data_IF_359939921511
#
_entry.id   IF_359939921511
#
_cell.length_a   1.000
_cell.length_b   1.000
_cell.length_c   1.000
_cell.angle_alpha   90.00
_cell.angle_beta   90.00
_cell.angle_gamma   90.00
#
_symmetry.space_group_name_H-M   'P 1'
#
loop_
_entity.id
_entity.type
_entity.pdbx_description
1 polymer ?
#
# COMPACT_ATOMS: atom_id res chain seq x y z
N UNK A 1 5.80 15.11 -20.62
CA UNK A 1 5.66 14.43 -21.98
C UNK A 1 4.50 13.42 -21.60
N UNK A 2 2.96 13.15 -21.66
CA UNK A 2 2.32 11.77 -21.45
C UNK A 2 2.60 10.98 -21.68
N UNK A 3 2.54 9.54 -21.34
CA UNK A 3 3.33 8.44 -22.13
C UNK A 3 1.82 7.59 -23.28
N UNK A 4 1.93 7.26 -24.26
CA UNK A 4 1.22 6.74 -25.08
C UNK A 4 -0.07 6.25 -24.28
N UNK A 5 -0.08 5.43 -23.34
CA UNK A 5 -1.09 4.86 -22.73
C UNK A 5 -2.26 5.70 -22.00
N UNK A 6 -1.72 7.27 -21.57
CA UNK A 6 -2.51 8.41 -21.31
C UNK A 6 -2.80 9.17 -22.04
N UNK A 7 -2.11 9.28 -23.41
CA UNK A 7 -3.34 10.17 -24.85
C UNK A 7 -4.10 9.06 -25.24
N UNK A 8 -4.23 7.51 -25.35
CA UNK A 8 -5.00 6.34 -25.91
C UNK A 8 -6.30 6.42 -25.22
N UNK A 9 -6.12 6.70 -23.30
CA UNK A 9 -6.99 7.21 -22.57
C UNK A 9 -8.19 8.55 -22.67
N UNK A 10 -7.02 9.30 -22.47
CA UNK A 10 -7.92 10.65 -23.22
C UNK A 10 -8.41 10.96 -24.22
N UNK A 11 -7.97 10.10 -25.41
CA UNK A 11 -8.96 10.09 -26.62
C UNK A 11 -9.99 9.05 -26.42
N UNK A 12 -9.80 8.34 -25.84
CA UNK A 12 -11.48 7.38 -25.69
C UNK A 12 -12.07 7.97 -24.69
N UNK A 13 -11.91 8.40 -23.77
CA UNK A 13 -12.13 9.43 -23.04
C UNK A 13 -13.29 10.97 -23.94
N UNK A 14 -12.59 11.59 -24.44
CA UNK A 14 -12.76 12.81 -25.22
C UNK A 14 -14.15 12.35 -26.16
N UNK A 15 -13.95 11.20 -26.55
CA UNK A 15 -14.62 10.25 -28.44
C UNK A 15 -15.95 9.49 -27.58
N UNK A 16 -16.20 9.74 -25.55
CA UNK A 16 -16.88 9.09 -25.92
C UNK A 16 -17.08 7.57 -25.71
N UNK A 17 -16.40 6.95 -25.61
CA UNK A 17 -15.65 5.79 -26.16
C UNK A 17 -15.38 5.05 -24.82
N UNK A 18 -15.28 5.35 -23.80
CA UNK A 18 -15.11 4.48 -22.56
C UNK A 18 -16.03 3.47 -22.36
N UNK A 19 -17.41 3.67 -22.68
CA UNK A 19 -18.31 2.31 -22.29
C UNK A 19 -18.68 1.75 -23.62
N UNK A 20 -17.45 2.00 -24.38
CA UNK A 20 -17.21 0.41 -25.45
C UNK A 20 -16.38 -0.77 -24.84
N UNK A 21 -16.22 -1.66 -24.93
CA UNK A 21 -15.19 -2.79 -24.71
C UNK A 21 -14.43 -2.18 -25.23
N UNK A 22 -13.25 -2.01 -26.59
CA UNK A 22 -12.27 -1.41 -26.62
C UNK A 22 -12.00 0.08 -25.63
N UNK A 23 -12.81 0.74 -25.54
CA UNK A 23 -12.03 1.65 -24.12
C UNK A 23 -12.21 1.25 -23.51
N UNK A 24 -13.22 0.61 -22.68
CA UNK A 24 -12.82 -0.12 -21.48
C UNK A 24 -11.72 -1.08 -21.04
N UNK A 25 -11.09 -1.67 -22.07
CA UNK A 25 -9.48 -2.52 -22.41
C UNK A 25 -8.79 -1.25 -22.32
N UNK A 26 -8.39 -0.01 -23.00
CA UNK A 26 -7.83 0.85 -22.62
C UNK A 26 -7.92 1.67 -21.33
N UNK A 27 -8.88 1.59 -21.02
CA UNK A 27 -8.89 2.43 -19.53
C UNK A 27 -8.06 1.11 -18.39
N UNK A 28 -8.23 -0.26 -18.69
CA UNK A 28 -7.68 -1.24 -18.08
C UNK A 28 -6.24 -1.31 -17.75
N UNK A 29 -5.76 -1.13 -19.38
CA UNK A 29 -4.41 -1.46 -19.18
C UNK A 29 -3.47 0.21 -19.25
N UNK A 30 -4.19 1.22 -19.26
CA UNK A 30 -3.99 2.39 -18.47
C UNK A 30 -3.17 2.37 -17.00
N UNK A 31 -4.58 1.87 -16.21
CA UNK A 31 -4.77 2.14 -14.78
C UNK A 31 -3.83 0.70 -14.47
N UNK A 32 -3.89 -0.05 -14.96
CA UNK A 32 -2.75 -1.48 -14.79
C UNK A 32 -1.17 -0.91 -14.77
N UNK A 33 -0.95 -0.05 -15.75
CA UNK A 33 0.28 0.80 -15.87
C UNK A 33 0.99 1.82 -15.14
N UNK A 34 0.07 2.60 -14.74
CA UNK A 34 0.03 3.44 -13.54
C UNK A 34 0.07 2.72 -12.55
N UNK A 35 -0.42 2.14 -12.11
CA UNK A 35 -0.44 1.58 -11.03
C UNK A 35 0.66 0.58 -10.86
N UNK A 36 1.60 -0.02 -11.73
CA UNK A 36 2.76 -0.74 -11.64
C UNK A 36 3.91 0.24 -11.16
N UNK A 37 3.76 1.52 -12.65
CA UNK A 37 4.56 2.58 -12.23
C UNK A 37 5.25 3.29 -10.86
N UNK A 38 3.07 3.38 -9.98
CA UNK A 38 3.31 3.73 -8.59
C UNK A 38 4.27 2.81 -7.70
N UNK A 39 3.46 0.96 -7.71
CA UNK A 39 4.17 0.08 -7.22
C UNK A 39 5.54 0.19 -6.87
N UNK A 40 6.35 0.66 -8.52
CA UNK A 40 7.99 0.96 -8.92
C UNK A 40 8.32 1.98 -8.32
N UNK A 41 7.95 3.17 -8.20
CA UNK A 41 8.31 4.33 -7.33
C UNK A 41 8.49 3.54 -5.84
N UNK A 42 7.63 3.47 -5.11
CA UNK A 42 7.41 3.03 -3.58
C UNK A 42 8.62 2.03 -3.64
N UNK A 43 8.51 1.25 -4.00
CA UNK A 43 9.80 0.05 -4.13
C UNK A 43 11.19 0.68 -4.08
N UNK A 44 11.60 1.91 -5.19
CA UNK A 44 12.81 2.31 -5.59
C UNK A 44 13.08 2.49 -4.33
N UNK A 45 12.18 3.15 -3.09
CA UNK A 45 13.15 3.93 -1.90
C UNK A 45 13.48 2.85 -0.71
N UNK A 46 14.93 2.84 -0.79
CA UNK A 46 15.59 2.44 0.01
C UNK A 46 14.76 2.21 2.07
N UNK A 47 14.55 2.01 2.72
CA UNK A 47 14.35 2.20 4.32
C UNK A 47 13.05 2.37 4.61
N UNK A 48 12.25 2.36 3.22
CA UNK A 48 10.42 2.65 3.42
C UNK A 48 10.04 1.35 3.98
N UNK A 49 10.39 0.24 4.09
CA UNK A 49 9.82 -0.73 5.26
C UNK A 49 10.57 -0.24 6.27
N UNK A 50 11.33 0.07 7.07
CA UNK A 50 11.66 0.55 8.54
C UNK A 50 11.11 1.62 8.58
N UNK A 51 10.87 2.56 7.66
CA UNK A 51 10.14 3.74 8.35
C UNK A 51 8.61 3.47 8.58
N UNK A 52 8.05 2.22 7.74
CA UNK A 52 6.47 1.92 7.83
C UNK A 52 6.55 1.08 9.19
N UNK A 53 7.18 0.03 9.38
CA UNK A 53 7.37 -0.48 10.94
C UNK A 53 7.55 0.70 12.08
N UNK A 54 8.60 1.16 11.85
CA UNK A 54 8.71 1.90 12.63
C UNK A 54 7.40 3.21 13.24
N UNK A 55 6.62 3.32 12.11
CA UNK A 55 5.42 4.50 12.25
C UNK A 55 4.23 3.46 13.33
N UNK A 56 4.42 1.93 12.16
CA UNK A 56 3.40 1.16 13.04
C UNK A 56 3.65 0.71 14.66
N UNK A 57 5.16 0.78 14.79
CA UNK A 57 5.25 0.07 16.16
C UNK A 57 4.91 1.91 17.05
N UNK A 58 5.36 2.66 16.61
CA UNK A 58 5.58 3.82 17.70
C UNK A 58 4.41 4.89 17.28
N UNK A 59 3.62 4.86 16.41
CA UNK A 59 3.29 6.16 15.51
C UNK A 59 3.80 7.00 15.52
N UNK A 60 4.83 7.28 15.60
CA UNK A 60 5.39 8.31 14.87
C UNK A 60 6.11 8.68 13.46
N UNK A 61 5.81 9.54 12.78
CA UNK A 61 6.31 9.96 11.33
C UNK A 61 7.69 10.02 11.03
N UNK A 62 8.47 9.57 10.23
CA UNK A 62 10.11 9.85 10.18
C UNK A 62 10.26 11.53 10.50
N UNK A 63 11.28 11.97 11.14
CA UNK A 63 11.06 13.05 11.22
C UNK A 63 12.71 13.85 10.79
N UNK A 64 13.39 12.68 10.03
CA UNK A 64 14.41 12.91 9.52
C UNK A 64 14.31 13.59 7.91
N UNK A 65 15.16 15.08 7.74
CA UNK A 65 15.20 14.93 6.11
C UNK A 65 16.61 14.59 5.74
N UNK A 66 16.78 12.90 5.49
CA UNK A 66 17.54 11.97 5.07
C UNK A 66 17.87 12.76 3.09
N UNK A 67 19.37 12.35 2.86
CA UNK A 67 20.07 12.90 1.43
C UNK A 67 18.85 12.41 0.50
N UNK A 68 18.47 11.33 0.51
CA UNK A 68 16.91 10.43 -0.15
C UNK A 68 15.62 11.43 -0.17
N UNK A 69 15.24 12.05 0.47
CA UNK A 69 14.17 12.89 0.26
C UNK A 69 13.54 13.33 1.71
N UNK A 70 12.20 13.29 1.74
CA UNK A 70 11.30 13.38 2.46
C UNK A 70 10.51 12.29 2.95
N UNK A 71 10.96 11.38 4.09
CA UNK A 71 10.77 9.89 4.27
C UNK A 71 9.26 10.03 4.63
N UNK A 72 8.66 11.31 5.31
CA UNK A 72 7.49 11.20 6.05
C UNK A 72 6.47 11.56 4.69
N UNK A 73 6.45 12.83 3.60
CA UNK A 73 5.77 12.22 2.70
C UNK A 73 5.62 11.01 1.26
N UNK A 74 6.76 10.00 1.72
CA UNK A 74 6.98 8.82 0.87
C UNK A 74 5.94 7.96 1.56
N UNK A 75 6.32 7.89 2.99
CA UNK A 75 5.18 6.95 3.67
C UNK A 75 3.63 7.54 3.78
N UNK A 76 3.27 8.88 3.56
CA UNK A 76 2.04 8.93 3.42
C UNK A 76 1.41 8.62 2.49
N UNK A 77 2.49 8.57 0.73
CA UNK A 77 1.76 8.37 -0.27
C UNK A 77 1.76 6.49 -0.10
N UNK A 78 2.65 5.89 0.68
CA UNK A 78 2.67 4.61 0.94
C UNK A 78 1.15 4.14 1.58
N UNK A 79 1.29 4.68 2.75
CA UNK A 79 -0.08 4.19 3.57
C UNK A 79 -1.15 4.61 2.78
N UNK A 80 -1.73 5.53 2.32
CA UNK A 80 -2.96 6.09 1.49
C UNK A 80 -2.59 4.96 0.22
N UNK A 81 -1.75 4.75 -0.48
CA UNK A 81 -1.79 3.65 -1.37
C UNK A 81 -2.43 2.40 -1.32
N UNK A 82 -1.60 2.13 -0.19
CA UNK A 82 -2.42 0.83 0.49
C UNK A 82 -3.18 0.42 1.09
N UNK A 83 -4.12 1.96 1.62
CA UNK A 83 -5.02 2.22 2.51
C UNK A 83 -5.01 1.39 3.95
N UNK A 84 -4.05 1.50 4.37
CA UNK A 84 -3.46 1.31 5.43
C UNK A 84 -4.38 2.35 6.65
N UNK A 85 -4.90 1.23 7.55
CA UNK A 85 -5.29 1.94 8.73
C UNK A 85 -4.29 2.93 10.26
N UNK A 86 -5.23 3.24 10.34
CA UNK A 86 -3.83 4.41 11.78
C UNK A 86 -3.19 2.93 12.56
N UNK A 87 -1.98 2.96 13.39
CA UNK A 87 -1.69 2.26 13.92
C UNK A 87 -2.59 1.93 15.28
N UNK A 88 -2.94 2.90 15.91
CA UNK A 88 -4.22 2.25 16.99
C UNK A 88 -5.15 1.69 16.20
N UNK A 89 -5.81 1.30 15.06
CA UNK A 89 -7.04 0.74 14.59
C UNK A 89 -6.06 -0.83 14.33
N UNK A 90 -5.01 -0.73 13.58
CA UNK A 90 -4.00 -2.04 13.44
C UNK A 90 -3.23 -2.45 14.75
N UNK A 91 -2.76 -2.13 15.24
CA UNK A 91 -2.59 -2.62 17.15
C UNK A 91 -4.07 -3.02 17.73
N UNK A 92 -5.31 -2.87 17.55
CA UNK A 92 -6.39 -3.07 17.99
C UNK A 92 -6.69 -4.31 17.57
N UNK A 93 -6.44 -4.49 15.96
CA UNK A 93 -6.57 -5.84 15.15
C UNK A 93 -5.62 -6.92 15.58
N UNK A 94 -4.99 -6.78 16.15
CA UNK A 94 -3.58 -7.09 15.96
C UNK A 94 -3.55 -8.11 17.99
N UNK A 95 -3.87 -7.12 18.65
CA UNK A 95 -4.66 -7.81 19.87
C UNK A 95 -5.81 -8.61 19.97
N UNK A 96 -6.54 -8.43 19.18
CA UNK A 96 -7.99 -9.51 18.84
C UNK A 96 -7.40 -11.05 18.27
N UNK A 97 -6.09 -11.24 17.71
CA UNK A 97 -5.92 -12.20 16.75
C UNK A 97 -4.65 -12.80 17.45
N UNK A 98 -4.16 -12.42 18.28
CA UNK A 98 -3.13 -12.33 19.00
C UNK A 98 -3.56 -14.30 19.74
N UNK A 99 -5.02 -14.15 20.45
CA UNK A 99 -4.80 -15.52 21.63
C UNK A 99 -5.27 -16.21 20.42
N UNK A 100 -4.93 -16.66 19.17
CA UNK A 100 -5.23 -17.39 18.51
C UNK A 100 -4.76 -18.33 17.55
N UNK A 101 -2.79 -18.18 17.71
CA UNK A 101 -1.84 -18.79 18.08
C UNK A 101 -1.78 -19.41 16.59
N UNK A 102 -1.81 -18.94 15.44
CA UNK A 102 -2.05 -19.31 13.99
C UNK A 102 -0.58 -18.85 13.27
N UNK A 103 0.19 -20.25 12.77
CA UNK A 103 1.12 -19.73 11.74
C UNK A 103 1.13 -18.55 10.55
N UNK A 104 -0.12 -18.07 10.50
CA UNK A 104 -0.37 -17.05 9.93
C UNK A 104 -1.59 -16.22 9.81
N UNK A 105 -1.94 -15.38 10.05
CA UNK A 105 -2.90 -14.42 10.89
C UNK A 105 -3.31 -13.50 9.37
N UNK A 106 -2.89 -13.80 7.94
CA UNK A 106 -3.64 -13.14 6.89
C UNK A 106 -4.78 -12.82 6.91
N UNK A 107 -5.42 -14.41 6.70
CA UNK A 107 -7.40 -14.24 6.47
C UNK A 107 -7.65 -13.45 7.58
N UNK A 108 -7.10 -13.72 8.99
CA UNK A 108 -7.65 -12.62 10.41
C UNK A 108 -7.81 -11.01 9.72
N UNK A 109 -6.38 -10.93 9.47
CA UNK A 109 -5.97 -9.60 9.30
C UNK A 109 -6.86 -8.84 7.82
N UNK A 110 -7.13 -9.36 6.81
CA UNK A 110 -7.79 -8.90 6.18
C UNK A 110 -9.36 -9.21 6.53
N UNK A 111 -9.99 -9.95 7.36
CA UNK A 111 -11.14 -9.92 7.94
C UNK A 111 -11.35 -8.54 8.68
N UNK A 112 -10.18 -8.20 9.41
CA UNK A 112 -10.44 -7.02 10.51
C UNK A 112 -9.90 -5.84 9.54
N UNK A 113 -9.31 -5.69 8.29
CA UNK A 113 -8.35 -4.53 8.01
C UNK A 113 -8.93 -4.75 6.46
N UNK A 114 -10.72 -4.77 6.07
CA UNK A 114 -11.04 -5.24 5.21
C UNK A 114 -10.83 -3.83 3.70
N UNK A 115 -10.85 -2.94 3.99
CA UNK A 115 -10.19 -1.64 2.88
C UNK A 115 -8.62 -1.94 2.70
N UNK A 116 -7.67 -2.52 3.73
CA UNK A 116 -6.04 -2.28 3.27
C UNK A 116 -6.09 -3.66 2.42
N UNK A 117 -4.60 -3.39 1.35
CA UNK A 117 -4.34 -4.01 0.00
C UNK A 117 -3.54 -5.11 0.99
N UNK A 118 -3.57 -6.19 -0.31
CA UNK A 118 -3.14 -7.15 0.11
C UNK A 118 -1.79 -7.38 0.57
N UNK A 119 -0.57 -6.68 -0.18
CA UNK A 119 0.73 -6.68 0.20
C UNK A 119 0.91 -5.72 1.70
N UNK A 120 0.16 -4.95 1.33
CA UNK A 120 0.24 -4.22 3.43
C UNK A 120 0.05 -5.24 4.10
N UNK A 121 -1.22 -5.93 4.47
CA UNK A 121 -1.57 -7.32 5.16
C UNK A 121 -0.60 -8.12 5.09
N UNK A 122 0.27 -8.71 4.34
CA UNK A 122 1.61 -9.17 4.21
C UNK A 122 2.40 -8.60 4.80
N UNK A 123 2.73 -7.24 5.07
CA UNK A 123 3.93 -6.78 5.71
C UNK A 123 3.68 -6.83 7.21
N UNK A 124 2.35 -6.17 7.78
CA UNK A 124 1.71 -6.33 9.06
C UNK A 124 1.96 -7.31 9.54
N UNK A 125 1.17 -8.61 8.78
CA UNK A 125 1.52 -10.08 9.45
C UNK A 125 3.39 -10.23 9.74
N UNK A 126 4.29 -9.72 8.78
CA UNK A 126 5.46 -10.01 9.19
C UNK A 126 6.11 -9.52 10.08
N UNK A 127 5.05 -8.05 10.64
CA UNK A 127 5.34 -7.27 12.08
C UNK A 127 5.28 -8.08 12.94
N UNK A 128 4.17 -8.45 13.14
CA UNK A 128 3.24 -9.01 13.91
C UNK A 128 3.92 -10.45 14.72
N UNK A 129 4.42 -11.33 13.19
CA UNK A 129 4.71 -12.42 13.53
C UNK A 129 6.23 -12.70 14.09
N UNK A 130 7.08 -11.10 13.88
CA UNK A 130 8.57 -10.88 14.32
C UNK A 130 8.25 -9.80 16.03
N UNK A 131 7.04 -9.86 16.56
CA UNK A 131 7.09 -9.34 17.71
C UNK A 131 6.74 -10.75 18.71
N UNK A 132 6.40 -11.63 18.13
CA UNK A 132 5.95 -12.99 18.91
C UNK A 132 7.21 -13.75 19.26
N UNK A 133 7.94 -13.59 18.18
CA UNK A 133 9.46 -14.30 18.19
C UNK A 133 10.37 -13.77 19.51
N UNK A 134 10.50 -12.47 19.88
CA UNK A 134 11.18 -11.84 20.69
C UNK A 134 10.40 -11.91 22.24
N UNK A 135 9.51 -12.32 22.82
CA UNK A 135 8.40 -12.14 23.55
C UNK A 135 8.27 -13.49 24.30
#
# INVERSE_FOLDING_TARGET
>A
MEGPLALAYNEALLNGRILTSRGSIVLAIFLGSLRKRVEEILNCFAGLENHFFNYLKSGRWPSEISDEGKPSTLLSWYLQWYSIPTPTVIKTALEKIKPIRTTTSVPLLRLLLPGTHISAIDEINKLFLSSEVNG
#
